data_IF_641294254044
#
_entry.id   IF_641294254044
#
_cell.length_a   1.000
_cell.length_b   1.000
_cell.length_c   1.000
_cell.angle_alpha   90.00
_cell.angle_beta   90.00
_cell.angle_gamma   90.00
#
_symmetry.space_group_name_H-M   'P 1'
#
loop_
_entity.id
_entity.type
_entity.pdbx_description
1 polymer ?
#
# COMPACT_ATOMS: atom_id res chain seq x y z
N UNK A 1 -44.75 -5.60 -43.75
CA UNK A 1 -44.40 -5.22 -42.53
C UNK A 1 -42.97 -6.02 -42.36
N UNK A 2 -42.06 -5.68 -42.75
CA UNK A 2 -40.80 -7.01 -42.65
C UNK A 2 -39.48 -6.46 -42.67
N UNK A 3 -39.42 -5.53 -41.26
CA UNK A 3 -38.19 -4.99 -40.85
C UNK A 3 -38.02 -5.00 -39.11
N UNK A 4 -38.53 -5.15 -38.51
CA UNK A 4 -38.99 -5.19 -36.99
C UNK A 4 -38.13 -6.40 -36.34
N UNK A 5 -37.49 -7.32 -37.24
CA UNK A 5 -36.72 -8.44 -36.60
C UNK A 5 -35.15 -7.96 -36.59
N UNK A 6 -34.80 -6.90 -37.68
CA UNK A 6 -33.24 -7.02 -37.73
C UNK A 6 -33.01 -6.08 -37.05
N UNK A 7 -33.85 -5.20 -36.25
CA UNK A 7 -33.62 -4.02 -35.29
C UNK A 7 -33.42 -5.05 -33.75
N UNK A 8 -33.92 -5.87 -33.53
CA UNK A 8 -33.98 -5.97 -32.12
C UNK A 8 -32.71 -7.50 -32.35
N UNK A 9 -32.33 -8.05 -33.23
CA UNK A 9 -31.57 -8.74 -33.24
C UNK A 9 -29.94 -7.63 -32.91
N UNK A 10 -29.97 -6.67 -33.69
CA UNK A 10 -28.68 -5.57 -33.93
C UNK A 10 -28.65 -4.78 -32.18
N UNK A 11 -29.46 -4.61 -31.63
CA UNK A 11 -29.82 -4.16 -30.24
C UNK A 11 -29.28 -5.06 -29.38
N UNK A 12 -29.48 -6.62 -29.64
CA UNK A 12 -29.20 -7.51 -28.62
C UNK A 12 -27.72 -7.39 -29.02
N UNK A 13 -27.22 -7.79 -29.79
CA UNK A 13 -25.50 -7.60 -30.93
C UNK A 13 -24.56 -6.38 -29.83
N UNK A 14 -25.46 -5.38 -29.89
CA UNK A 14 -24.73 -4.22 -29.34
C UNK A 14 -24.85 -4.17 -27.59
N UNK A 15 -25.91 -4.77 -27.27
CA UNK A 15 -25.59 -4.98 -25.59
C UNK A 15 -24.76 -5.92 -25.50
N UNK A 16 -24.73 -7.24 -25.88
CA UNK A 16 -23.68 -8.29 -25.52
C UNK A 16 -22.23 -7.80 -25.24
N UNK A 17 -22.06 -7.03 -26.69
CA UNK A 17 -20.81 -6.28 -26.86
C UNK A 17 -20.23 -5.27 -25.62
N UNK A 18 -21.30 -4.94 -25.38
CA UNK A 18 -21.09 -3.60 -24.08
C UNK A 18 -20.60 -4.58 -23.08
N UNK A 19 -21.84 -5.27 -22.47
CA UNK A 19 -21.10 -6.37 -21.39
C UNK A 19 -20.24 -7.25 -21.28
N UNK A 20 -19.60 -7.52 -22.47
CA UNK A 20 -18.48 -8.53 -22.72
C UNK A 20 -17.23 -7.22 -22.31
N UNK A 21 -17.08 -5.76 -22.85
CA UNK A 21 -16.31 -5.03 -22.54
C UNK A 21 -16.60 -4.29 -21.20
N UNK A 22 -17.19 -4.44 -21.22
CA UNK A 22 -17.09 -4.43 -19.13
C UNK A 22 -16.61 -5.36 -18.29
N UNK A 23 -16.99 -6.70 -18.52
CA UNK A 23 -16.31 -7.71 -18.13
C UNK A 23 -14.92 -7.60 -18.23
N UNK A 24 -14.42 -7.46 -19.15
CA UNK A 24 -13.22 -7.80 -19.78
C UNK A 24 -12.61 -6.19 -18.94
N UNK A 25 -13.00 -5.60 -18.76
CA UNK A 25 -12.33 -4.42 -17.73
C UNK A 25 -12.05 -4.66 -16.69
N UNK A 26 -13.15 -4.76 -15.94
CA UNK A 26 -13.10 -5.75 -14.67
C UNK A 26 -12.07 -6.82 -14.43
N UNK A 27 -11.97 -7.70 -15.59
CA UNK A 27 -10.93 -9.09 -15.87
C UNK A 27 -9.20 -8.53 -15.73
N UNK A 28 -9.29 -7.63 -16.45
CA UNK A 28 -8.22 -6.37 -16.46
C UNK A 28 -7.78 -5.60 -15.58
N UNK A 29 -8.89 -5.52 -14.65
CA UNK A 29 -8.34 -4.75 -12.97
C UNK A 29 -8.08 -5.83 -11.96
N UNK A 30 -8.28 -6.66 -12.49
CA UNK A 30 -8.26 -8.27 -11.54
C UNK A 30 -6.47 -8.57 -12.10
N UNK A 31 -6.96 -8.41 -13.31
CA UNK A 31 -5.63 -8.98 -14.00
C UNK A 31 -4.09 -7.77 -13.43
N UNK A 32 -4.33 -6.67 -13.58
CA UNK A 32 -4.18 -5.27 -13.20
C UNK A 32 -3.52 -5.46 -11.82
N UNK A 33 -4.16 -6.27 -10.83
CA UNK A 33 -3.27 -6.69 -9.55
C UNK A 33 -2.11 -7.52 -9.60
N UNK A 34 -2.10 -7.99 -10.63
CA UNK A 34 -0.51 -8.90 -10.73
C UNK A 34 0.59 -8.40 -11.96
N UNK A 35 1.10 -7.40 -11.76
CA UNK A 35 2.13 -7.42 -13.05
C UNK A 35 2.15 -5.80 -13.14
N UNK A 36 2.51 -5.38 -11.98
CA UNK A 36 3.29 -3.63 -11.28
C UNK A 36 4.35 -3.82 -11.25
N UNK A 37 5.10 -3.99 -10.98
CA UNK A 37 6.80 -3.97 -9.99
C UNK A 37 6.75 -2.80 -9.40
N UNK A 38 6.15 -3.00 -8.08
CA UNK A 38 5.88 -2.55 -6.99
C UNK A 38 7.15 -1.66 -6.62
N UNK A 39 7.43 -0.67 -6.07
CA UNK A 39 8.64 0.06 -4.80
C UNK A 39 9.22 -1.28 -4.49
N UNK A 40 10.62 -1.65 -3.97
CA UNK A 40 10.71 -2.19 -3.05
C UNK A 40 11.07 -1.65 -1.89
N UNK A 41 10.33 -2.20 -0.43
CA UNK A 41 10.04 -2.17 0.83
C UNK A 41 11.56 -1.11 1.34
N UNK A 42 12.69 -2.35 0.72
CA UNK A 42 14.05 -1.71 1.34
C UNK A 42 14.30 -0.35 0.74
N UNK A 43 14.03 0.47 -0.60
CA UNK A 43 13.98 1.73 -1.04
C UNK A 43 13.33 2.59 -0.44
N UNK A 44 12.12 2.19 -0.13
CA UNK A 44 10.74 3.08 -0.17
C UNK A 44 10.55 3.21 1.18
N UNK A 45 11.45 2.05 2.79
CA UNK A 45 11.43 2.87 3.83
C UNK A 45 12.28 3.71 4.39
N UNK A 46 13.27 4.18 3.76
CA UNK A 46 14.42 4.94 3.74
C UNK A 46 13.76 6.44 3.42
N UNK A 47 13.35 6.26 2.14
CA UNK A 47 13.17 7.33 1.34
C UNK A 47 11.63 8.00 2.15
N UNK A 48 11.00 7.44 2.32
CA UNK A 48 9.65 7.82 3.24
C UNK A 48 10.26 8.66 4.53
N UNK A 49 10.87 7.93 5.38
CA UNK A 49 11.26 8.54 6.85
C UNK A 49 12.40 10.04 6.20
N UNK A 50 12.77 9.73 5.48
CA UNK A 50 13.43 10.81 4.68
C UNK A 50 12.55 12.26 3.91
N UNK A 51 12.11 12.09 3.71
CA UNK A 51 11.10 13.24 2.99
C UNK A 51 9.90 13.64 4.15
N UNK A 52 9.52 12.86 5.10
CA UNK A 52 9.05 13.46 6.52
C UNK A 52 9.71 14.13 6.77
N UNK A 53 10.89 13.40 7.09
CA UNK A 53 12.09 14.08 8.50
C UNK A 53 12.24 15.81 7.68
N UNK A 54 12.64 15.97 6.32
CA UNK A 54 13.35 16.93 5.85
C UNK A 54 11.93 18.21 5.80
N UNK A 55 10.67 17.46 5.89
CA UNK A 55 9.86 18.77 5.72
C UNK A 55 8.92 18.80 7.07
N UNK A 56 9.32 18.09 8.30
CA UNK A 56 9.43 18.29 9.68
C UNK A 56 8.06 18.00 9.92
N UNK A 57 7.00 17.51 8.95
CA UNK A 57 5.40 17.70 8.91
C UNK A 57 4.51 16.59 8.34
N UNK A 58 3.54 16.56 8.14
CA UNK A 58 2.69 15.98 7.31
C UNK A 58 2.74 14.53 7.28
N UNK A 59 2.19 13.72 6.10
CA UNK A 59 2.19 12.35 6.06
C UNK A 59 2.86 11.75 4.48
N UNK A 60 3.42 11.42 4.67
CA UNK A 60 3.87 10.23 3.21
C UNK A 60 3.68 8.99 2.58
N UNK A 61 3.19 8.75 1.62
CA UNK A 61 2.17 7.86 1.35
C UNK A 61 2.97 6.91 -0.03
N UNK A 62 2.80 5.66 0.36
CA UNK A 62 3.33 5.28 -1.01
C UNK A 62 2.33 3.45 -1.24
N UNK A 63 1.84 3.66 -2.18
CA UNK A 63 0.69 2.36 -2.46
C UNK A 63 1.60 1.17 -2.93
N UNK A 64 1.10 0.28 -3.30
CA UNK A 64 2.31 -1.20 -3.73
C UNK A 64 3.48 -1.42 -4.19
N UNK A 65 3.83 -1.19 -2.38
CA UNK A 65 5.47 -1.81 -2.19
C UNK A 65 5.31 -2.83 -1.73
N UNK A 66 6.13 -3.92 -2.33
CA UNK A 66 6.65 -4.69 -2.59
C UNK A 66 7.60 -5.49 -1.24
N UNK A 67 7.26 -6.52 -0.64
CA UNK A 67 8.06 -6.81 0.67
C UNK A 67 8.54 -7.91 0.05
N UNK A 68 9.23 -8.56 -0.28
CA UNK A 68 10.34 -10.16 -0.87
C UNK A 68 10.25 -10.73 0.71
N UNK A 69 9.83 -11.95 0.62
CA UNK A 69 10.30 -13.04 1.66
C UNK A 69 11.39 -13.00 1.92
N UNK A 70 11.46 -13.42 3.74
CA UNK A 70 12.65 -13.28 4.06
C UNK A 70 13.49 -12.32 4.41
N UNK A 71 12.84 -11.15 3.88
CA UNK A 71 13.48 -9.35 4.73
C UNK A 71 12.84 -9.22 5.46
N UNK A 72 14.03 -8.79 6.24
CA UNK A 72 14.29 -7.89 7.64
C UNK A 72 14.43 -6.20 7.73
N UNK A 73 13.21 -5.81 8.69
CA UNK A 73 13.59 -4.05 8.36
C UNK A 73 13.59 -3.86 9.84
N UNK A 74 14.95 -3.49 10.40
CA UNK A 74 15.05 -2.81 11.61
C UNK A 74 15.23 -1.52 11.42
N UNK A 75 14.82 -0.41 12.57
CA UNK A 75 14.96 0.89 13.23
C UNK A 75 15.99 1.73 11.84
N UNK A 76 17.22 1.22 12.14
CA UNK A 76 18.16 1.72 11.96
C UNK A 76 18.21 1.78 10.01
N UNK A 77 17.99 0.76 9.38
CA UNK A 77 17.61 0.21 7.84
C UNK A 77 16.07 1.09 7.26
N UNK A 78 15.09 1.28 8.32
CA UNK A 78 14.51 2.02 7.59
C UNK A 78 14.28 3.71 7.59
N UNK A 79 15.64 3.99 8.65
CA UNK A 79 15.51 5.23 9.03
C UNK A 79 17.04 5.77 7.66
N UNK A 80 17.78 4.85 7.25
CA UNK A 80 18.83 5.29 6.20
C UNK A 80 19.68 5.93 6.56
N UNK A 81 20.03 6.90 5.63
CA UNK A 81 20.76 8.80 6.21
C UNK A 81 20.31 9.50 6.77
N UNK A 82 19.11 9.25 7.33
CA UNK A 82 18.01 10.03 7.63
C UNK A 82 18.89 10.83 8.80
N UNK A 83 18.31 12.10 9.40
CA UNK A 83 19.13 12.80 10.73
C UNK A 83 18.40 11.77 12.27
N UNK A 84 17.06 10.95 11.68
CA UNK A 84 15.98 10.74 12.68
C UNK A 84 16.93 9.44 13.77
N UNK A 85 16.74 9.95 15.18
CA UNK A 85 17.06 9.31 15.93
C UNK A 85 16.63 7.75 15.97
N UNK A 86 17.06 6.13 16.48
CA UNK A 86 16.72 5.36 15.92
C UNK A 86 15.37 5.01 16.99
N UNK A 87 15.57 5.37 18.14
CA UNK A 87 14.57 5.38 19.51
C UNK A 87 13.47 5.87 18.63
N UNK A 88 13.31 6.84 17.85
CA UNK A 88 12.16 8.06 17.38
C UNK A 88 11.37 7.38 16.43
N UNK A 89 11.91 6.38 15.84
CA UNK A 89 10.77 5.41 14.47
C UNK A 89 10.26 4.36 15.29
N UNK A 90 8.83 4.39 15.33
CA UNK A 90 7.63 2.90 15.57
C UNK A 90 7.33 2.54 13.94
N UNK A 91 7.11 1.32 14.12
CA UNK A 91 6.71 0.49 13.52
C UNK A 91 4.89 0.24 13.48
N UNK A 92 4.13 0.22 12.87
CA UNK A 92 2.42 -0.17 12.96
C UNK A 92 2.10 -0.73 11.96
N UNK A 93 1.01 -1.21 12.56
CA UNK A 93 0.40 -2.33 11.24
C UNK A 93 -1.26 -2.72 11.54
N UNK A 94 -2.04 -2.32 11.16
CA UNK A 94 -3.27 -2.58 12.21
C UNK A 94 -4.35 -2.99 11.07
N UNK A 95 -3.76 -4.30 10.30
CA UNK A 95 -4.37 -4.75 9.27
C UNK A 95 -4.17 -6.28 9.12
N UNK A 96 -5.10 -6.74 9.93
CA UNK A 96 -4.85 -8.07 10.29
C UNK A 96 -5.33 -9.17 8.86
N UNK A 97 -5.32 -8.96 7.46
CA UNK A 97 -5.14 -9.51 6.38
C UNK A 97 -3.13 -9.56 5.80
N UNK A 98 -2.93 -8.62 6.68
CA UNK A 98 -1.52 -8.56 6.14
C UNK A 98 -0.62 -8.69 7.17
N UNK A 99 -0.56 -8.16 8.65
CA UNK A 99 0.09 -8.22 9.31
C UNK A 99 -0.62 -8.91 10.88
N UNK A 100 0.33 -9.68 11.41
CA UNK A 100 -0.25 -10.63 12.36
C UNK A 100 0.69 -11.68 12.84
N UNK A 101 0.42 -12.99 13.69
CA UNK A 101 1.93 -13.83 14.21
C UNK A 101 2.85 -13.94 12.77
N UNK A 102 3.14 -14.81 13.07
CA UNK A 102 3.89 -15.52 12.16
C UNK A 102 3.74 -16.59 11.04
N UNK A 103 2.04 -16.76 11.20
CA UNK A 103 1.14 -17.28 9.56
C UNK A 103 0.92 -15.89 9.42
N UNK A 104 0.90 -14.83 9.17
CA UNK A 104 0.79 -13.69 8.77
C UNK A 104 1.90 -13.09 7.63
N UNK A 105 1.50 -12.74 6.19
CA UNK A 105 3.01 -12.28 5.33
C UNK A 105 3.53 -11.52 6.53
N UNK A 106 3.53 -10.48 7.18
CA UNK A 106 4.31 -9.57 7.52
C UNK A 106 3.94 -9.93 9.35
N UNK A 107 5.08 -9.73 10.29
CA UNK A 107 4.87 -9.23 11.55
C UNK A 107 5.61 -8.51 12.24
N UNK A 108 4.82 -7.97 12.46
CA UNK A 108 5.62 -6.21 12.87
C UNK A 108 5.66 -6.16 14.11
N UNK A 109 6.50 -5.94 14.96
CA UNK A 109 7.07 -5.41 16.40
C UNK A 109 7.45 -3.59 16.47
N UNK A 110 7.98 -3.69 17.77
CA UNK A 110 8.07 -2.23 18.03
C UNK A 110 9.41 -1.68 17.33
N UNK A 111 10.50 -2.61 17.02
CA UNK A 111 11.71 -2.32 16.60
C UNK A 111 11.78 -3.03 14.95
N UNK A 112 11.10 -4.20 14.59
CA UNK A 112 11.64 -4.47 13.07
C UNK A 112 10.02 -4.84 12.57
N UNK A 113 10.08 -5.09 11.32
CA UNK A 113 9.50 -5.44 10.71
C UNK A 113 9.83 -7.05 10.02
N UNK A 114 9.14 -8.33 9.88
CA UNK A 114 9.59 -9.36 9.37
C UNK A 114 8.62 -9.90 8.67
N UNK A 115 9.42 -9.94 7.25
CA UNK A 115 8.39 -10.62 6.02
C UNK A 115 8.37 -12.03 5.99
N UNK A 116 7.26 -12.98 6.55
CA UNK A 116 7.34 -14.36 6.62
C UNK A 116 7.23 -15.23 5.42
N UNK A 117 6.08 -13.68 4.57
CA UNK A 117 5.57 -14.43 2.75
C UNK A 117 5.92 -13.23 2.12
N UNK A 118 5.97 -13.33 1.15
CA UNK A 118 6.23 -12.12 -0.29
C UNK A 118 4.33 -11.57 -0.03
N UNK A 119 4.07 -10.22 -0.03
CA UNK A 119 3.33 -9.61 -0.09
C UNK A 119 3.59 -8.12 -0.98
N UNK A 120 2.43 -7.48 -1.90
CA UNK A 120 2.06 -6.14 -1.95
C UNK A 120 0.91 -5.40 -1.05
N UNK A 121 1.70 -3.98 -0.18
CA UNK A 121 1.28 -3.07 0.16
C UNK A 121 1.75 -1.76 0.26
N UNK A 122 0.75 -0.95 1.00
CA UNK A 122 1.27 0.60 1.71
C UNK A 122 1.98 0.75 2.61
N UNK A 123 2.75 1.64 2.60
CA UNK A 123 3.26 1.84 3.80
C UNK A 123 3.18 3.73 3.16
N UNK A 124 2.63 4.03 4.06
CA UNK A 124 2.85 5.49 4.73
C UNK A 124 3.95 6.21 5.99
N UNK A 125 4.39 7.06 6.10
CA UNK A 125 5.28 7.39 7.20
C UNK A 125 4.72 9.15 7.62
N UNK A 126 4.49 8.94 8.76
CA UNK A 126 4.47 10.33 9.65
C UNK A 126 5.17 10.89 10.76
N UNK A 127 5.36 11.98 10.91
CA UNK A 127 6.03 12.36 12.11
C UNK A 127 4.54 13.70 13.37
N UNK A 128 5.08 13.05 14.47
CA UNK A 128 4.40 13.78 15.99
C UNK A 128 5.10 14.92 15.87
N UNK A 129 5.09 16.39 15.80
CA UNK A 129 5.76 17.32 16.21
C UNK A 129 7.44 17.36 15.78
N UNK A 130 7.06 16.86 14.99
CA UNK A 130 8.99 16.59 13.99
C UNK A 130 9.93 15.84 14.60
N UNK A 131 9.42 15.02 16.05
CA UNK A 131 10.57 14.67 16.90
C UNK A 131 10.05 12.96 16.88
N UNK A 132 9.07 12.30 17.02
CA UNK A 132 8.81 10.78 16.65
C UNK A 132 8.35 10.88 15.12
N UNK A 133 8.79 9.75 14.99
CA UNK A 133 8.12 9.36 13.39
C UNK A 133 7.17 7.99 13.19
N UNK A 134 6.81 8.02 12.54
CA UNK A 134 5.93 6.52 12.46
C UNK A 134 5.28 5.76 11.56
N UNK A 135 5.85 4.97 10.69
CA UNK A 135 5.51 3.88 9.89
C UNK A 135 4.46 3.22 9.90
N UNK A 136 3.55 3.15 9.14
CA UNK A 136 2.38 2.82 9.25
C UNK A 136 2.08 1.73 7.99
N UNK A 137 1.66 0.34 7.64
CA UNK A 137 1.65 -0.90 6.51
C UNK A 137 0.39 -0.83 6.68
N UNK A 138 -0.57 -1.08 5.50
CA UNK A 138 -1.58 -1.46 5.52
C UNK A 138 -1.99 -1.90 3.97
N UNK A 139 -3.00 -2.59 3.73
CA UNK A 139 -3.44 -3.10 2.31
C UNK A 139 -3.54 -2.53 1.21
N UNK A 140 -3.96 -1.08 1.86
CA UNK A 140 -4.64 0.21 0.40
C UNK A 140 -4.00 1.26 1.34
N UNK A 141 -3.47 2.26 0.52
CA UNK A 141 -2.89 3.34 0.46
C UNK A 141 -3.49 4.39 1.26
N UNK A 142 -5.09 4.36 0.87
CA UNK A 142 -5.97 5.32 1.50
C UNK A 142 -6.18 4.31 3.31
N UNK A 143 -5.85 3.38 3.77
CA UNK A 143 -5.61 2.77 5.14
C UNK A 143 -4.60 3.47 6.13
N UNK A 144 -3.69 3.25 4.92
CA UNK A 144 -2.02 3.75 5.70
C UNK A 144 -2.09 5.18 5.99
N UNK A 145 -2.39 5.63 5.05
CA UNK A 145 -2.58 7.17 5.04
C UNK A 145 -3.59 7.70 6.21
N UNK A 146 -4.57 7.09 6.25
CA UNK A 146 -5.70 7.61 7.54
C UNK A 146 -4.89 7.36 8.82
N UNK A 147 -4.73 5.93 8.99
CA UNK A 147 -4.03 5.97 10.04
C UNK A 147 -2.58 6.91 10.99
N UNK A 148 -1.95 6.82 9.79
CA UNK A 148 -0.97 8.36 9.44
C UNK A 148 -1.63 9.33 10.40
N UNK A 149 -2.50 9.96 9.47
CA UNK A 149 -3.23 11.20 9.53
C UNK A 149 -3.28 11.16 11.13
N UNK A 150 -4.48 10.01 11.40
CA UNK A 150 -5.21 10.30 12.97
C UNK A 150 -3.69 10.39 14.06
N UNK A 151 -2.81 8.86 13.72
CA UNK A 151 -1.82 8.68 14.97
C UNK A 151 -0.91 10.10 14.97
N UNK A 152 -0.80 10.67 13.98
CA UNK A 152 0.16 12.20 13.91
C UNK A 152 -0.59 13.01 14.24
N UNK A 153 -1.95 13.34 14.32
CA UNK A 153 -2.71 14.46 14.71
C UNK A 153 -3.03 15.55 13.57
N UNK A 154 -2.80 15.06 12.62
CA UNK A 154 -2.97 15.59 11.24
C UNK A 154 -4.16 15.83 10.91
N UNK A 155 -4.91 14.99 10.92
CA UNK A 155 -6.67 15.07 10.54
C UNK A 155 -7.47 16.20 10.99
#
# INVERSE_FOLDING_TARGET
MKMRGQAFETMMLVISVIVAVAILGILLSFLGGIGTFGANAKEVLPDLVKKVSQRGYGVEVRGKVEFTAADRFYRKNAIGESAVAENNLDFFCDDDAICGDKSAPLTVTENSIVVNKKITGAIAACTEDGVEYHIFIAAKDTEASSEAEETCNLA
#
